data_IF_127144415724
#
_entry.id   IF_127144415724
#
_cell.length_a   1.000
_cell.length_b   1.000
_cell.length_c   1.000
_cell.angle_alpha   90.00
_cell.angle_beta   90.00
_cell.angle_gamma   90.00
#
_symmetry.space_group_name_H-M   'P 1'
#
loop_
_entity.id
_entity.type
_entity.pdbx_description
1 polymer ?
#
# COMPACT_ATOMS: atom_id res chain seq x y z
N UNK A 1 10.27 10.18 14.61
CA UNK A 1 9.62 9.11 14.43
C UNK A 1 8.04 9.79 13.69
N UNK A 2 8.22 9.03 11.86
CA UNK A 2 6.84 9.35 11.39
C UNK A 2 6.04 8.17 11.86
N UNK A 3 5.09 8.69 13.25
CA UNK A 3 3.99 8.02 13.27
C UNK A 3 3.19 8.28 12.47
N UNK A 4 2.23 6.76 12.32
CA UNK A 4 0.87 6.92 11.51
C UNK A 4 -0.05 7.85 12.24
N UNK A 5 -1.00 8.26 11.82
CA UNK A 5 -1.92 8.93 12.28
C UNK A 5 -3.29 8.00 12.51
N UNK A 6 -4.11 7.72 13.31
CA UNK A 6 -5.15 6.54 13.19
C UNK A 6 -6.34 7.87 14.07
N UNK A 7 -7.57 6.63 13.75
CA UNK A 7 -9.03 7.16 14.24
C UNK A 7 -9.70 6.02 14.16
N UNK A 8 -10.72 5.71 14.70
CA UNK A 8 -12.10 4.68 15.04
C UNK A 8 -12.53 5.48 14.33
N UNK A 9 -13.14 4.65 13.36
CA UNK A 9 -14.79 4.37 12.69
C UNK A 9 -15.37 2.76 12.59
N UNK A 10 -16.50 3.25 13.04
CA UNK A 10 -17.43 2.09 13.80
C UNK A 10 -16.87 1.00 14.11
N UNK A 11 -16.06 0.97 15.24
CA UNK A 11 -15.24 0.06 16.27
C UNK A 11 -14.04 -0.51 15.30
N UNK A 12 -13.40 0.06 14.15
CA UNK A 12 -12.54 -0.50 13.30
C UNK A 12 -11.18 0.83 13.50
N UNK A 13 -9.94 0.60 13.93
CA UNK A 13 -9.17 1.33 13.59
C UNK A 13 -8.57 1.47 12.23
N UNK A 14 -8.57 3.04 11.85
CA UNK A 14 -7.93 3.03 10.81
C UNK A 14 -6.58 3.89 10.84
N UNK A 15 -5.59 3.47 10.75
CA UNK A 15 -4.71 3.91 10.26
C UNK A 15 -4.26 4.76 9.30
N UNK A 16 -3.12 6.10 8.69
CA UNK A 16 -2.65 6.51 7.75
C UNK A 16 -2.05 7.48 7.86
N UNK A 17 -1.60 7.75 6.36
CA UNK A 17 -0.39 8.86 6.34
C UNK A 17 -0.43 9.33 5.43
N UNK A 18 0.62 10.47 4.77
CA UNK A 18 0.27 11.24 4.25
C UNK A 18 0.47 10.67 2.83
N UNK A 19 -0.16 11.31 1.62
CA UNK A 19 0.46 10.84 0.44
C UNK A 19 2.09 11.20 0.23
N UNK A 20 2.59 12.39 0.37
CA UNK A 20 3.86 12.69 0.39
C UNK A 20 5.06 11.58 1.27
N UNK A 21 4.34 10.92 2.18
CA UNK A 21 5.19 10.23 2.97
C UNK A 21 5.42 8.86 2.32
N UNK A 22 4.17 8.47 1.42
CA UNK A 22 4.10 7.22 0.41
C UNK A 22 5.02 8.08 -0.53
N UNK A 23 4.94 9.03 -1.41
CA UNK A 23 5.93 9.37 -2.01
C UNK A 23 7.08 9.23 -2.45
N UNK A 24 7.68 9.45 -0.74
CA UNK A 24 9.24 9.02 -0.49
C UNK A 24 9.44 8.01 -0.06
N UNK A 25 8.42 6.71 -0.27
CA UNK A 25 9.01 5.55 -0.08
C UNK A 25 8.97 5.00 -1.70
N UNK A 26 7.75 5.07 -2.03
CA UNK A 26 7.51 4.64 -3.39
C UNK A 26 7.16 6.01 -4.46
N UNK A 27 8.14 5.55 -5.43
CA UNK A 27 8.39 6.89 -6.77
C UNK A 27 7.40 7.01 -7.77
N UNK A 28 6.12 6.41 -6.87
CA UNK A 28 4.80 6.83 -7.63
C UNK A 28 3.72 7.93 -7.49
N UNK A 29 3.47 8.81 -8.82
CA UNK A 29 2.99 10.09 -8.79
C UNK A 29 1.56 9.65 -8.84
N UNK A 30 0.54 10.41 -7.98
CA UNK A 30 -0.77 10.29 -8.12
C UNK A 30 -1.45 9.91 -9.38
N UNK A 31 -1.08 10.71 -10.58
CA UNK A 31 -1.70 10.38 -11.74
C UNK A 31 -0.95 9.21 -12.25
N UNK A 32 -0.51 8.50 -12.04
CA UNK A 32 -0.10 6.89 -13.01
C UNK A 32 -0.84 5.69 -11.64
N UNK A 33 -1.60 6.52 -10.75
CA UNK A 33 -2.30 5.60 -9.86
C UNK A 33 -3.93 5.46 -10.97
N UNK A 34 -4.46 4.00 -10.86
CA UNK A 34 -5.74 4.05 -11.13
C UNK A 34 -7.24 4.30 -10.62
N UNK A 35 -7.85 5.73 -10.94
CA UNK A 35 -8.36 6.38 -10.19
C UNK A 35 -9.87 5.36 -10.26
N UNK A 36 -10.19 4.94 -9.42
CA UNK A 36 -11.62 4.05 -9.30
C UNK A 36 -12.63 4.72 -8.40
N UNK A 37 -14.03 4.45 -9.01
CA UNK A 37 -15.11 4.74 -8.22
C UNK A 37 -16.43 3.94 -7.89
N UNK A 38 -16.29 3.74 -6.08
CA UNK A 38 -17.02 2.51 -5.66
C UNK A 38 -17.76 3.60 -4.42
N UNK A 39 -19.35 3.02 -4.67
CA UNK A 39 -20.27 3.44 -3.45
C UNK A 39 -20.17 5.67 -3.55
N UNK A 40 -19.78 5.86 -4.95
CA UNK A 40 -19.95 7.47 -4.61
C UNK A 40 -18.27 8.19 -4.54
N UNK A 41 -17.17 7.09 -3.82
CA UNK A 41 -16.35 7.55 -3.01
C UNK A 41 -15.51 7.07 -4.84
N UNK A 42 -14.55 8.21 -4.37
CA UNK A 42 -13.00 8.12 -5.46
C UNK A 42 -12.18 7.60 -4.61
N UNK A 43 -10.92 6.50 -5.45
CA UNK A 43 -9.86 5.69 -4.75
C UNK A 43 -9.00 6.00 -5.74
N UNK A 44 -7.39 5.98 -5.91
CA UNK A 44 -6.16 6.54 -6.36
C UNK A 44 -6.03 4.87 -6.01
N UNK A 45 -5.90 4.18 -6.55
CA UNK A 45 -5.18 2.20 -6.39
C UNK A 45 -4.35 2.20 -7.26
N UNK A 46 -2.93 1.91 -6.76
CA UNK A 46 -2.17 0.98 -7.78
C UNK A 46 -2.74 0.36 -8.35
N UNK A 47 -1.77 -0.20 -9.51
CA UNK A 47 -1.70 -1.47 -10.26
C UNK A 47 -1.10 -2.83 -9.70
N UNK A 48 -1.39 -3.92 -10.29
CA UNK A 48 -0.52 -5.30 -9.42
C UNK A 48 1.26 -5.42 -9.44
N UNK A 49 1.62 -4.04 -10.42
CA UNK A 49 3.09 -3.97 -10.97
C UNK A 49 3.27 -3.16 -9.25
N UNK A 50 2.64 -1.68 -9.93
CA UNK A 50 2.99 -1.14 -8.62
C UNK A 50 3.01 -1.77 -7.24
N UNK A 51 1.69 -2.40 -6.88
CA UNK A 51 1.93 -3.06 -5.73
C UNK A 51 3.03 -4.22 -5.29
N UNK A 52 3.51 -4.82 -5.96
CA UNK A 52 4.83 -5.35 -6.29
C UNK A 52 5.65 -4.58 -5.87
N UNK A 53 5.92 -3.59 -6.59
CA UNK A 53 6.99 -2.69 -6.21
C UNK A 53 7.15 -1.96 -4.97
N UNK A 54 5.78 -1.30 -4.22
CA UNK A 54 5.26 -0.97 -3.04
C UNK A 54 5.66 -2.33 -1.44
N UNK A 55 5.44 -3.31 -2.05
CA UNK A 55 5.49 -4.64 -1.27
C UNK A 55 6.84 -4.97 -0.89
N UNK A 56 7.19 -5.00 -2.17
CA UNK A 56 8.93 -5.45 -2.46
C UNK A 56 10.06 -4.06 -1.64
N UNK A 57 9.57 -3.41 -1.59
CA UNK A 57 10.27 -1.89 -0.85
C UNK A 57 10.01 -1.95 0.43
N UNK A 58 8.66 -2.35 0.87
CA UNK A 58 8.37 -2.69 2.38
C UNK A 58 9.10 -3.51 3.40
N UNK A 59 9.30 -4.57 2.35
CA UNK A 59 9.69 -6.36 2.82
C UNK A 59 11.45 -5.69 3.13
N UNK A 60 11.55 -4.87 2.15
CA UNK A 60 13.69 -4.85 2.40
C UNK A 60 13.92 -4.25 3.35
N UNK A 61 12.71 -2.96 4.28
CA UNK A 61 12.93 -1.87 4.95
C UNK A 61 12.82 -2.35 6.97
N UNK A 62 14.67 -2.80 7.29
CA UNK A 62 15.02 -3.37 8.28
C UNK A 62 14.21 -3.15 9.55
N UNK A 63 13.55 -1.70 9.43
CA UNK A 63 12.68 -0.81 10.39
C UNK A 63 11.22 -1.57 10.23
N UNK A 64 10.44 -2.43 9.47
CA UNK A 64 9.36 -3.09 9.17
C UNK A 64 9.49 -4.92 9.70
N UNK A 65 10.48 -4.99 10.79
CA UNK A 65 10.47 -6.67 10.90
C UNK A 65 9.64 -7.48 10.90
N UNK A 66 8.26 -6.78 11.99
CA UNK A 66 7.65 -7.35 12.59
C UNK A 66 6.93 -7.39 11.54
N UNK A 67 6.21 -6.51 10.46
CA UNK A 67 5.38 -6.65 9.24
C UNK A 67 5.63 -7.23 8.45
N UNK A 68 7.14 -7.95 8.36
CA UNK A 68 7.77 -8.37 6.75
C UNK A 68 6.85 -9.85 6.59
N UNK A 69 6.08 -10.48 7.29
CA UNK A 69 5.71 -12.06 7.53
C UNK A 69 4.52 -11.75 6.37
N UNK A 70 3.60 -10.20 6.89
CA UNK A 70 2.36 -10.12 6.14
C UNK A 70 2.62 -9.42 4.60
N UNK A 71 3.63 -8.41 4.52
CA UNK A 71 4.16 -7.78 3.46
C UNK A 71 4.50 -9.31 2.28
N UNK A 72 5.08 -10.56 2.77
CA UNK A 72 5.67 -11.45 2.15
C UNK A 72 4.27 -12.47 1.34
N UNK A 73 3.59 -12.63 2.30
CA UNK A 73 2.20 -13.36 1.94
C UNK A 73 1.44 -12.32 1.15
N UNK A 74 1.36 -10.93 1.16
CA UNK A 74 0.96 -10.56 0.01
C UNK A 74 1.88 -10.39 -1.40
N UNK A 75 2.95 -10.33 -1.06
CA UNK A 75 3.82 -10.36 -2.24
C UNK A 75 3.43 -11.36 -3.10
N UNK A 76 3.61 -12.71 -2.54
CA UNK A 76 3.48 -14.03 -2.88
C UNK A 76 2.00 -14.35 -3.96
N UNK A 77 0.67 -13.76 -3.32
CA UNK A 77 -0.55 -14.01 -3.58
C UNK A 77 -0.51 -12.86 -5.31
N UNK A 78 0.01 -11.31 -4.58
CA UNK A 78 0.40 -10.68 -5.87
C UNK A 78 1.01 -10.91 -6.93
N UNK A 79 1.92 -11.68 -7.06
CA UNK A 79 2.80 -12.12 -7.86
C UNK A 79 2.44 -13.12 -8.71
N UNK A 80 1.34 -14.33 -8.05
CA UNK A 80 0.33 -15.64 -8.58
C UNK A 80 -0.60 -14.79 -9.71
N UNK A 81 -1.36 -13.59 -8.76
CA UNK A 81 -2.13 -12.96 -9.48
C UNK A 81 -1.55 -11.95 -11.08
N UNK A 82 -0.37 -11.26 -10.97
CA UNK A 82 -0.18 -11.24 -11.95
C UNK A 82 0.72 -11.66 -12.85
N UNK A 83 0.85 -13.17 -12.77
CA UNK A 83 1.18 -14.07 -13.84
C UNK A 83 -0.18 -14.18 -14.72
N UNK A 84 -0.94 -14.17 -13.78
CA UNK A 84 -2.38 -14.89 -14.30
C UNK A 84 -3.08 -14.25 -15.12
N UNK A 85 -2.71 -12.46 -16.11
CA UNK A 85 -2.69 -11.43 -16.78
C UNK A 85 -2.12 -11.43 -17.95
#
# INVERSE_FOLDING_TARGET
>A
MDSYRSYIKDNFEVEYKSFLDFQKLVKIDKEKLNLIKKEGVLYYVPTIEQFIEIYSSSARDPKRKEKMQKDSEKLEYLKVMGDQW
#
